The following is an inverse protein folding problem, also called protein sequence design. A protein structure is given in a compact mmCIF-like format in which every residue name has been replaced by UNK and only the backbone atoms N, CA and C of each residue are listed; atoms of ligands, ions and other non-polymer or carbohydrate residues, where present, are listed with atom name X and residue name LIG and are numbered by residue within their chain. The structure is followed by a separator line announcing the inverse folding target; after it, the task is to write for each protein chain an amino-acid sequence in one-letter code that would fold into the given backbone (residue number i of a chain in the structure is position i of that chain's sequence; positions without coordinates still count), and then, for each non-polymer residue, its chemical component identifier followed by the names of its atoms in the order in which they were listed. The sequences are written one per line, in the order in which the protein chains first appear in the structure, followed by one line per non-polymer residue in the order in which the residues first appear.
data_IF_243791179511
#
_entry.id   IF_243791179511
#
_cell.length_a   1.000
_cell.length_b   1.000
_cell.length_c   1.000
_cell.angle_alpha   90.00
_cell.angle_beta   90.00
_cell.angle_gamma   90.00
#
_symmetry.space_group_name_H-M   'P 1'
#
loop_
_entity.id
_entity.type
_entity.pdbx_description
1 polymer ?
#
# COMPACT_ATOMS: atom_id res chain seq x y z
N UNK A 1 -32.99 0.06 0.96
CA UNK A 1 -31.87 -0.92 1.60
C UNK A 1 -30.61 -0.78 1.22
N UNK A 2 -30.08 -0.01 2.18
CA UNK A 2 -28.85 0.39 2.08
C UNK A 2 -27.36 -0.66 2.41
N UNK A 3 -26.86 -1.31 1.33
CA UNK A 3 -26.40 -2.55 1.67
C UNK A 3 -25.05 -1.94 2.48
N UNK A 4 -24.66 -2.25 3.61
CA UNK A 4 -23.11 -2.04 4.26
C UNK A 4 -22.36 -3.35 3.37
N UNK A 5 -22.05 -2.50 2.31
CA UNK A 5 -20.05 -3.09 2.24
C UNK A 5 -19.60 -2.69 3.40
N UNK A 6 -18.84 -2.89 4.25
CA UNK A 6 -17.79 -3.17 4.99
C UNK A 6 -16.32 -3.58 4.48
N UNK A 7 -15.71 -3.11 3.47
CA UNK A 7 -14.48 -3.27 3.68
C UNK A 7 -13.68 -3.48 4.57
N UNK A 8 -13.15 -4.60 5.08
CA UNK A 8 -12.05 -5.17 5.54
C UNK A 8 -10.88 -4.88 4.97
N UNK A 9 -10.33 -3.92 5.37
CA UNK A 9 -9.32 -3.33 5.11
C UNK A 9 -7.86 -4.22 6.66
N UNK A 10 -7.59 -5.47 5.41
CA UNK A 10 -6.46 -6.33 6.03
C UNK A 10 -5.42 -5.88 6.51
N UNK A 11 -5.36 -5.29 7.50
CA UNK A 11 -4.01 -4.94 7.70
C UNK A 11 -3.00 -5.93 8.26
N UNK A 12 -2.73 -6.85 7.67
CA UNK A 12 -1.82 -8.22 7.88
C UNK A 12 -0.42 -7.34 8.46
N UNK A 13 -0.25 -7.31 9.75
CA UNK A 13 0.98 -6.60 10.28
C UNK A 13 1.26 -8.05 10.89
N UNK A 14 2.33 -8.71 10.11
CA UNK A 14 3.07 -9.64 10.77
C UNK A 14 4.61 -9.04 11.42
N UNK A 15 3.96 -8.92 12.60
CA UNK A 15 5.22 -8.97 13.39
C UNK A 15 5.58 -9.99 13.56
N UNK A 16 6.88 -10.09 12.70
CA UNK A 16 8.33 -10.88 12.91
C UNK A 16 9.14 -10.57 13.69
N UNK A 17 9.37 -10.92 15.03
CA UNK A 17 10.08 -10.50 16.09
C UNK A 17 11.48 -11.41 15.64
N UNK A 18 12.49 -10.44 14.93
CA UNK A 18 14.08 -10.63 14.78
C UNK A 18 14.48 -10.14 16.04
N UNK A 19 14.90 -11.32 16.79
CA UNK A 19 15.83 -11.00 18.09
C UNK A 19 17.00 -10.52 17.23
N UNK A 20 17.15 -9.33 17.15
CA UNK A 20 18.20 -8.79 16.56
C UNK A 20 18.53 -7.20 17.47
N UNK A 21 19.29 -7.44 18.89
CA UNK A 21 19.32 -6.18 20.19
C UNK A 21 19.32 -4.98 18.60
N UNK A 22 18.42 -4.29 19.16
CA UNK A 22 17.61 -3.20 18.99
C UNK A 22 17.52 -2.14 20.08
N UNK A 23 18.32 -1.45 20.55
CA UNK A 23 18.15 -0.46 21.70
C UNK A 23 17.04 0.06 21.81
N UNK A 24 16.31 0.39 22.58
CA UNK A 24 15.34 1.04 22.35
C UNK A 24 15.10 2.51 21.74
N UNK A 25 14.10 1.96 19.95
CA UNK A 25 13.95 2.97 18.92
C UNK A 25 13.69 4.55 19.66
N UNK A 26 13.98 6.11 19.60
CA UNK A 26 13.34 6.91 20.35
C UNK A 26 11.97 6.47 20.13
N UNK A 27 10.67 6.66 21.07
CA UNK A 27 9.20 6.56 20.83
C UNK A 27 8.89 7.28 20.14
N UNK A 28 9.10 6.68 18.59
CA UNK A 28 7.87 7.53 17.52
C UNK A 28 6.96 7.41 18.16
N UNK A 29 6.46 8.82 18.98
CA UNK A 29 5.09 9.29 19.43
C UNK A 29 3.89 8.82 18.11
N UNK A 30 3.04 7.93 18.38
CA UNK A 30 1.83 8.02 17.57
C UNK A 30 1.07 8.74 17.11
N UNK A 31 1.06 9.22 15.81
CA UNK A 31 -0.23 10.30 15.22
C UNK A 31 -1.29 9.97 14.84
N UNK A 32 -2.10 10.07 15.03
CA UNK A 32 -3.59 9.92 14.78
C UNK A 32 -3.81 10.58 13.10
N UNK A 33 -3.91 11.62 13.12
CA UNK A 33 -3.84 12.33 12.26
C UNK A 33 -3.31 12.12 10.76
N UNK A 34 -1.84 11.34 11.06
CA UNK A 34 -1.47 10.80 10.15
C UNK A 34 -1.82 9.58 9.55
N UNK A 35 -2.07 8.62 10.50
CA UNK A 35 -2.49 7.24 10.50
C UNK A 35 -4.13 7.51 9.70
N UNK A 36 -4.73 7.99 10.03
CA UNK A 36 -6.40 8.22 9.54
C UNK A 36 -5.64 9.05 8.42
N UNK A 37 -5.03 9.58 7.94
CA UNK A 37 -4.62 10.29 6.22
C UNK A 37 -4.39 8.94 5.46
N UNK A 38 -3.32 8.71 5.90
CA UNK A 38 -2.82 7.72 5.11
C UNK A 38 -3.90 6.47 5.15
N UNK A 39 -4.67 5.94 5.89
CA UNK A 39 -5.23 4.69 5.61
C UNK A 39 -6.74 5.76 4.75
N UNK A 40 -7.01 6.34 4.68
CA UNK A 40 -7.81 6.91 4.11
C UNK A 40 -7.79 7.14 2.36
N UNK A 41 -6.00 7.00 2.15
CA UNK A 41 -5.26 7.50 1.22
C UNK A 41 -5.21 5.80 0.62
N UNK A 42 -4.81 5.25 1.31
CA UNK A 42 -4.57 3.57 0.85
C UNK A 42 -6.34 3.10 0.57
N UNK A 43 -7.18 3.68 1.12
CA UNK A 43 -8.62 3.56 0.97
C UNK A 43 -9.03 4.01 -0.75
N UNK A 44 -8.88 4.95 -0.99
CA UNK A 44 -8.54 5.53 -1.85
C UNK A 44 -8.08 4.56 -3.85
N UNK A 45 -7.46 3.58 -3.40
CA UNK A 45 -6.41 3.00 -4.30
C UNK A 45 -7.35 1.93 -4.64
N UNK A 46 -8.35 1.85 -4.32
CA UNK A 46 -9.99 0.63 -4.43
C UNK A 46 -10.53 1.27 -5.81
N UNK A 47 -10.45 2.76 -5.88
CA UNK A 47 -11.33 3.34 -6.90
C UNK A 47 -10.60 2.88 -8.02
N UNK A 48 -11.20 3.29 -9.45
CA UNK A 48 -11.10 3.12 -10.77
C UNK A 48 -9.59 4.02 -10.86
N UNK A 49 -8.84 3.91 -11.54
CA UNK A 49 -8.06 4.87 -11.61
C UNK A 49 -8.21 6.25 -12.55
N UNK A 50 -9.50 6.16 -13.21
CA UNK A 50 -9.75 7.27 -13.79
C UNK A 50 -10.35 8.37 -12.61
N UNK A 51 -10.94 7.91 -11.68
CA UNK A 51 -11.51 8.86 -10.64
C UNK A 51 -10.43 9.02 -10.10
N UNK A 52 -9.49 8.55 -9.65
CA UNK A 52 -8.06 8.85 -8.33
C UNK A 52 -7.91 9.73 -9.47
N UNK A 53 -7.31 9.66 -10.83
CA UNK A 53 -6.19 10.70 -11.56
C UNK A 53 -6.86 12.28 -11.19
N UNK A 54 -8.76 12.36 -11.14
CA UNK A 54 -9.23 13.61 -10.68
C UNK A 54 -9.53 13.76 -9.21
N UNK A 55 -9.13 12.56 -8.53
CA UNK A 55 -8.86 12.79 -6.96
C UNK A 55 -10.61 12.51 -6.60
N UNK A 56 -11.95 12.25 -7.56
CA UNK A 56 -13.28 12.28 -7.14
C UNK A 56 -14.06 11.25 -6.82
N UNK A 57 -13.79 9.98 -6.27
CA UNK A 57 -14.02 8.88 -5.45
C UNK A 57 -14.51 9.40 -3.97
N UNK A 58 -15.24 8.79 -3.51
CA UNK A 58 -15.70 8.49 -2.29
C UNK A 58 -14.71 8.72 -1.45
N UNK A 59 -13.77 7.99 -1.22
CA UNK A 59 -12.51 8.05 -0.63
C UNK A 59 -11.71 9.03 -0.57
N UNK A 60 -11.26 9.02 -1.98
CA UNK A 60 -10.53 10.24 -2.16
C UNK A 60 -10.99 11.44 -1.24
N UNK A 61 -12.25 11.97 -1.29
CA UNK A 61 -12.89 12.48 -0.81
C UNK A 61 -12.70 13.16 0.80
N UNK A 62 -12.75 12.03 0.97
CA UNK A 62 -12.32 11.54 2.95
C UNK A 62 -11.10 11.68 2.93
N UNK A 63 -10.45 11.84 1.62
CA UNK A 63 -8.53 12.31 2.62
C UNK A 63 -8.23 13.98 1.64
N UNK A 64 -7.09 14.37 1.91
CA UNK A 64 -6.37 15.41 1.80
C UNK A 64 -5.61 15.02 0.21
N UNK A 65 -6.28 15.81 -0.93
CA UNK A 65 -5.84 15.53 -2.25
C UNK A 65 -4.77 15.35 -2.12
N UNK A 66 -3.88 14.26 -2.96
CA UNK A 66 -2.94 14.36 -3.73
C UNK A 66 -2.60 15.55 -4.57
N UNK A 67 -1.24 16.33 -5.08
CA UNK A 67 -1.04 16.68 -6.29
C UNK A 67 -0.82 15.72 -7.21
N UNK A 68 -1.07 16.22 -8.13
CA UNK A 68 -0.56 15.05 -9.45
C UNK A 68 -0.59 13.78 -9.55
N UNK A 69 -1.57 13.46 -8.55
CA UNK A 69 -1.74 11.38 -9.06
C UNK A 69 -1.27 10.70 -10.12
N UNK A 70 -0.57 9.90 -9.90
CA UNK A 70 -0.59 9.03 -10.82
C UNK A 70 -1.11 7.72 -10.32
N UNK A 71 -1.24 6.73 -11.30
CA UNK A 71 -1.61 5.55 -11.32
C UNK A 71 -0.44 4.74 -11.58
N UNK A 72 0.24 3.41 -10.74
CA UNK A 72 0.67 2.44 -11.49
C UNK A 72 -0.09 1.02 -11.07
N UNK A 73 0.18 0.41 -11.98
CA UNK A 73 -0.81 -0.92 -12.17
C UNK A 73 0.06 -2.16 -12.79
N UNK A 74 0.17 -3.45 -12.09
CA UNK A 74 0.47 -4.60 -12.81
C UNK A 74 -0.40 -4.87 -14.25
N UNK A 75 0.08 -5.56 -15.53
CA UNK A 75 -0.61 -5.76 -16.93
C UNK A 75 -1.89 -6.29 -17.04
N UNK A 76 -2.28 -6.61 -15.58
CA UNK A 76 -3.57 -7.40 -15.55
C UNK A 76 -4.64 -6.70 -14.63
N UNK A 77 -4.09 -5.29 -14.19
CA UNK A 77 -4.96 -4.62 -13.50
C UNK A 77 -5.18 -5.27 -11.99
N UNK A 78 -4.94 -6.18 -11.83
CA UNK A 78 -5.21 -6.52 -10.37
C UNK A 78 -4.43 -6.14 -9.09
N UNK A 79 -3.44 -5.66 -9.20
CA UNK A 79 -2.46 -5.03 -8.78
C UNK A 79 -2.40 -3.37 -8.88
N UNK A 80 -3.12 -2.48 -8.58
CA UNK A 80 -2.48 -1.22 -8.22
C UNK A 80 -2.61 -0.04 -7.35
N UNK A 81 -1.31 0.45 -7.70
CA UNK A 81 -0.87 1.68 -6.42
C UNK A 81 -1.64 2.88 -7.46
N UNK A 82 -1.26 4.20 -6.14
CA UNK A 82 -1.05 5.45 -6.42
C UNK A 82 0.46 6.20 -6.04
N UNK A 83 0.78 6.93 -6.70
CA UNK A 83 1.82 7.88 -6.13
C UNK A 83 1.30 9.28 -6.41
N UNK A 84 2.01 10.25 -5.51
CA UNK A 84 1.22 11.72 -5.38
C UNK A 84 2.21 12.10 -4.49
N UNK A 85 2.39 13.83 -4.54
CA UNK A 85 2.42 14.73 -3.33
C UNK A 85 1.44 15.03 -2.67
N UNK A 86 1.64 14.99 -1.28
CA UNK A 86 0.76 15.37 -0.04
C UNK A 86 1.55 17.11 0.70
N UNK A 87 0.71 17.99 0.22
CA UNK A 87 1.31 19.24 0.65
C UNK A 87 1.62 19.30 2.06
N UNK A 88 0.03 18.88 2.94
CA UNK A 88 -0.22 19.15 3.92
C UNK A 88 0.95 18.12 5.07
N UNK A 89 1.88 16.77 4.44
CA UNK A 89 2.80 16.52 4.90
C UNK A 89 4.17 16.55 4.65
N UNK A 90 3.95 17.42 3.33
CA UNK A 90 5.18 17.86 2.54
C UNK A 90 6.38 16.70 1.75
N UNK A 91 5.36 15.51 1.56
CA UNK A 91 5.94 14.17 1.33
C UNK A 91 5.29 13.25 0.16
N UNK A 92 6.11 13.50 -0.55
CA UNK A 92 5.53 12.17 -1.72
C UNK A 92 4.75 10.51 -0.98
N UNK A 93 3.31 10.40 -1.37
CA UNK A 93 3.02 9.31 -0.56
C UNK A 93 2.34 8.54 -1.64
N UNK A 94 2.90 6.93 -1.16
CA UNK A 94 2.41 6.07 -1.95
C UNK A 94 1.40 5.07 -1.26
N UNK A 95 0.75 4.81 -2.15
CA UNK A 95 -0.35 3.30 -1.55
C UNK A 95 -0.50 2.62 -2.58
N UNK A 96 -0.75 1.27 -2.12
CA UNK A 96 -1.03 -0.02 -2.93
C UNK A 96 -2.33 -0.47 -2.38
N UNK A 97 -3.41 -1.04 -3.47
CA UNK A 97 -4.23 -1.80 -2.84
C UNK A 97 -3.83 -3.37 -2.72
N UNK A 98 -4.71 -3.79 -1.83
CA UNK A 98 -4.15 -5.26 -1.71
C UNK A 98 -5.32 -6.08 -2.75
N UNK A 99 -5.13 -7.18 -2.53
CA UNK A 99 -6.40 -7.97 -3.29
C UNK A 99 -7.84 -8.03 -2.95
N UNK A 100 -8.52 -7.29 -3.98
CA UNK A 100 -10.14 -7.55 -3.72
C UNK A 100 -10.84 -8.82 -3.58
N UNK A 101 -10.34 -9.27 -3.27
CA UNK A 101 -11.05 -11.21 -3.35
C UNK A 101 -10.11 -11.82 -2.04
N UNK A 102 -9.90 -11.56 -0.72
CA UNK A 102 -9.43 -11.99 0.17
C UNK A 102 -9.79 -13.44 0.77
N UNK A 103 -11.14 -13.97 0.27
CA UNK A 103 -10.75 -15.08 0.99
C UNK A 103 -10.38 -16.20 -0.38
N UNK A 104 -10.41 -15.73 -1.26
CA UNK A 104 -9.67 -16.47 -2.57
C UNK A 104 -8.13 -16.72 -1.82
N UNK A 105 -7.86 -15.15 -1.69
CA UNK A 105 -6.37 -15.01 -1.89
C UNK A 105 -6.09 -15.81 -0.12
N UNK A 106 -6.51 -15.98 0.90
CA UNK A 106 -6.23 -16.54 2.16
C UNK A 106 -5.92 -18.29 2.13
N UNK A 107 -7.16 -18.79 1.32
CA UNK A 107 -6.86 -19.89 0.36
C UNK A 107 -5.99 -20.30 -0.49
N UNK A 108 -5.05 -20.28 -0.69
CA UNK A 108 -3.90 -19.90 -2.28
C UNK A 108 -2.80 -18.78 -1.37
N UNK A 109 -2.80 -18.82 -0.26
CA UNK A 109 -1.78 -18.14 0.53
C UNK A 109 -0.65 -18.93 0.28
N UNK A 110 0.43 -19.11 -0.27
CA UNK A 110 1.57 -20.00 0.28
C UNK A 110 2.69 -19.12 0.52
N UNK A 111 3.12 -19.61 1.71
CA UNK A 111 4.42 -18.64 2.22
C UNK A 111 5.62 -19.07 2.07
N UNK A 112 6.05 -18.27 0.71
CA UNK A 112 7.40 -18.81 -0.20
C UNK A 112 8.10 -17.29 0.48
N UNK A 113 9.18 -17.81 1.02
CA UNK A 113 10.12 -16.96 1.31
C UNK A 113 11.45 -16.88 -0.03
N UNK A 114 11.50 -15.27 0.09
CA UNK A 114 12.30 -15.64 -1.46
C UNK A 114 13.85 -14.44 -0.86
N UNK A 115 14.99 -14.71 -1.37
CA UNK A 115 15.93 -13.94 -0.88
C UNK A 115 15.83 -12.57 -2.46
N UNK A 116 15.23 -11.86 -1.90
CA UNK A 116 15.58 -10.39 -2.40
C UNK A 116 16.48 -9.10 -2.85
N UNK A 117 17.02 -9.19 -1.97
CA UNK A 117 18.52 -8.34 -1.60
C UNK A 117 19.34 -8.50 -1.61
N UNK A 118 20.05 -8.42 -2.84
CA UNK A 118 21.93 -9.35 -2.53
C UNK A 118 22.53 -8.76 -1.81
N UNK A 119 22.61 -7.28 -1.26
CA UNK A 119 23.28 -6.83 0.06
C UNK A 119 22.99 -7.41 1.16
N UNK A 120 21.60 -8.34 1.34
CA UNK A 120 21.14 -8.47 2.84
C UNK A 120 20.93 -10.19 2.34
N UNK A 121 21.46 -10.94 2.55
CA UNK A 121 21.47 -12.12 1.80
C UNK A 121 19.85 -12.83 3.73
N UNK A 122 20.79 -12.20 4.68
CA UNK A 122 19.20 -12.79 5.27
C UNK A 122 17.96 -12.43 5.55
N UNK A 123 17.44 -11.17 4.77
CA UNK A 123 16.36 -10.51 4.70
C UNK A 123 15.77 -10.83 3.49
N UNK A 124 14.69 -12.15 3.73
CA UNK A 124 14.00 -12.77 3.25
C UNK A 124 12.32 -12.15 3.11
N UNK A 125 11.51 -12.21 2.25
CA UNK A 125 10.58 -11.30 2.08
C UNK A 125 9.56 -12.54 1.16
N UNK A 126 7.93 -12.26 1.46
CA UNK A 126 7.35 -13.09 0.95
C UNK A 126 7.25 -12.97 -1.18
N UNK A 127 7.61 -14.25 -1.42
CA UNK A 127 8.01 -14.14 -2.95
C UNK A 127 7.05 -13.65 -3.84
N UNK A 128 5.45 -14.40 -3.27
CA UNK A 128 4.35 -13.04 -4.26
C UNK A 128 4.22 -11.74 -4.46
N UNK A 129 4.65 -10.96 -2.94
CA UNK A 129 4.68 -9.73 -2.68
C UNK A 129 6.12 -8.86 -3.51
N UNK A 130 6.83 -9.81 -3.74
CA UNK A 130 8.12 -9.13 -4.35
C UNK A 130 8.00 -8.78 -5.65
N UNK A 131 7.24 -10.56 -6.25
CA UNK A 131 6.68 -10.53 -7.95
C UNK A 131 5.55 -9.23 -8.11
N UNK A 132 5.10 -9.30 -7.51
CA UNK A 132 3.35 -7.93 -7.60
C UNK A 132 4.70 -6.46 -7.25
N UNK A 133 5.34 -5.91 -6.25
CA UNK A 133 6.08 -4.98 -6.27
C UNK A 133 6.81 -4.99 -7.83
N UNK A 134 8.00 -6.00 -8.51
CA UNK A 134 8.37 -5.59 -9.50
C UNK A 134 7.91 -4.90 -10.58
N UNK A 135 6.27 -5.78 -10.81
CA UNK A 135 5.46 -5.16 -11.83
C UNK A 135 5.23 -3.83 -11.84
N UNK A 136 5.76 -2.95 -10.74
CA UNK A 136 5.10 -1.78 -11.06
C UNK A 136 6.26 -0.82 -10.43
N UNK A 137 7.41 -1.12 -10.19
CA UNK A 137 8.32 -0.56 -9.47
C UNK A 137 9.23 0.05 -10.56
N UNK A 138 9.30 0.22 -11.57
CA UNK A 138 9.48 0.95 -12.49
C UNK A 138 8.79 2.22 -13.16
N UNK A 139 7.50 1.68 -12.99
CA UNK A 139 6.29 2.93 -13.67
C UNK A 139 6.29 3.74 -11.92
N UNK A 140 6.69 3.61 -10.70
CA UNK A 140 6.81 4.58 -9.34
C UNK A 140 8.07 4.96 -9.72
N UNK A 141 8.73 4.50 -9.95
CA UNK A 141 9.97 5.49 -10.11
C UNK A 141 10.59 6.38 -11.21
N UNK A 142 9.51 6.52 -12.33
CA UNK A 142 9.42 7.55 -13.24
C UNK A 142 8.55 8.78 -13.11
N UNK A 143 7.83 8.49 -11.47
CA UNK A 143 6.87 9.26 -10.56
C UNK A 143 7.46 10.04 -9.52
N UNK A 144 8.38 9.48 -8.81
CA UNK A 144 9.50 9.79 -7.68
C UNK A 144 10.26 10.92 -8.07
#
# INVERSE_FOLDING_TARGET
MLSNLAFIVFHMIFCVYSRGDIGPSPQEQYNESIAIYLARVSASVYCPAAMILTWGCSPCSASGPLQSPRVVADGKNDFQGIVGYSPNMNAIVIGFHGSSNIRNWITNFHVLKKEAYEAYPEALVHQGFYQLYQQVAEQLFHHI
#
